data_IF_394710362654
#
_entry.id   IF_394710362654
#
_cell.length_a   1.000
_cell.length_b   1.000
_cell.length_c   1.000
_cell.angle_alpha   90.00
_cell.angle_beta   90.00
_cell.angle_gamma   90.00
#
_symmetry.space_group_name_H-M   'P 1'
#
loop_
_entity.id
_entity.type
_entity.pdbx_description
1 polymer ?
#
# COMPACT_ATOMS: atom_id res chain seq x y z
N UNK A 1 10.04 0.01 35.15
CA UNK A 1 9.66 -1.07 34.51
C UNK A 1 9.64 -0.44 33.08
N UNK A 2 10.79 -0.83 32.25
CA UNK A 2 11.07 -0.40 30.93
C UNK A 2 10.71 -1.54 29.88
N UNK A 3 9.15 -1.28 29.55
CA UNK A 3 8.52 -1.15 28.78
C UNK A 3 9.02 -2.24 27.61
N UNK A 4 9.53 -2.91 27.24
CA UNK A 4 10.42 -3.32 25.64
C UNK A 4 9.09 -2.90 24.43
N UNK A 5 9.89 -1.98 24.00
CA UNK A 5 8.98 -1.14 22.99
C UNK A 5 9.19 -1.96 21.68
N UNK A 6 8.62 -2.78 20.95
CA UNK A 6 8.61 -3.72 19.97
C UNK A 6 8.67 -2.64 18.50
N UNK A 7 9.77 -3.03 18.04
CA UNK A 7 10.56 -2.08 16.94
C UNK A 7 9.54 -1.56 15.64
N UNK A 8 8.28 -2.89 15.83
CA UNK A 8 7.26 -2.87 15.17
C UNK A 8 6.27 -2.30 15.22
N UNK A 9 5.93 -1.89 16.14
CA UNK A 9 5.15 -0.64 17.13
C UNK A 9 5.04 0.93 15.90
N UNK A 10 6.64 1.07 15.46
CA UNK A 10 6.07 2.19 14.84
C UNK A 10 5.92 2.48 13.21
N UNK A 11 6.27 1.18 12.62
CA UNK A 11 5.85 1.39 11.28
C UNK A 11 4.41 1.32 11.42
N UNK A 12 3.41 0.54 12.47
CA UNK A 12 2.59 0.46 12.57
C UNK A 12 1.55 1.40 13.20
N UNK A 13 2.33 2.33 14.12
CA UNK A 13 1.54 3.49 14.53
C UNK A 13 1.31 4.36 13.01
N UNK A 14 2.45 4.57 12.27
CA UNK A 14 2.66 5.22 11.02
C UNK A 14 1.95 4.95 10.24
N UNK A 15 1.20 3.76 9.72
CA UNK A 15 0.35 2.82 8.69
C UNK A 15 -1.55 3.28 9.39
N UNK A 16 -1.81 3.21 10.78
CA UNK A 16 -2.81 3.66 11.64
C UNK A 16 -3.03 4.86 11.29
N UNK A 17 -1.97 6.36 11.42
CA UNK A 17 -1.90 7.35 11.10
C UNK A 17 -2.67 7.77 9.75
N UNK A 18 -1.89 7.13 8.77
CA UNK A 18 -2.33 7.09 7.71
C UNK A 18 -3.76 6.66 7.17
N UNK A 19 -4.23 5.17 7.64
CA UNK A 19 -5.81 4.82 7.80
C UNK A 19 -6.45 6.08 8.27
N UNK A 20 -6.49 6.74 9.08
CA UNK A 20 -6.70 8.26 9.89
C UNK A 20 -7.11 9.09 9.01
N UNK A 21 -5.92 9.61 8.37
CA UNK A 21 -6.51 10.39 7.02
C UNK A 21 -6.82 9.88 5.91
N UNK A 22 -6.82 8.50 5.67
CA UNK A 22 -7.93 8.24 4.48
C UNK A 22 -9.26 7.83 4.35
N UNK A 23 -9.27 7.41 5.77
CA UNK A 23 -10.53 7.59 6.37
C UNK A 23 -11.62 9.11 6.44
N UNK A 24 -10.83 9.86 6.50
CA UNK A 24 -11.04 11.73 6.61
C UNK A 24 -11.49 11.95 5.05
N UNK A 25 -10.42 11.49 3.95
CA UNK A 25 -10.45 11.65 2.64
C UNK A 25 -11.45 11.16 2.33
N UNK A 26 -12.01 9.54 2.42
CA UNK A 26 -12.65 8.82 1.89
C UNK A 26 -14.24 9.19 2.34
N UNK A 27 -14.54 9.93 3.30
CA UNK A 27 -15.94 10.53 3.64
C UNK A 27 -15.70 11.52 3.14
N UNK A 28 -15.02 12.65 2.44
CA UNK A 28 -15.13 13.93 1.71
C UNK A 28 -15.63 13.41 0.53
N UNK A 29 -14.85 12.52 -0.20
CA UNK A 29 -14.92 12.30 -1.42
C UNK A 29 -16.61 11.39 -1.39
N UNK A 30 -16.94 10.46 -0.28
CA UNK A 30 -18.12 9.91 -0.58
C UNK A 30 -19.39 11.12 -0.58
N UNK A 31 -18.89 12.15 0.34
CA UNK A 31 -19.87 13.73 0.37
C UNK A 31 -19.99 13.84 -0.91
N UNK A 32 -19.10 14.30 -1.70
CA UNK A 32 -18.72 14.87 -2.91
C UNK A 32 -19.16 14.08 -4.06
N UNK A 33 -19.33 12.47 -4.06
CA UNK A 33 -19.91 11.68 -5.11
C UNK A 33 -21.60 11.80 -4.77
N UNK A 34 -21.97 11.94 -3.93
CA UNK A 34 -23.06 12.59 -3.61
C UNK A 34 -24.27 13.66 -4.03
N UNK A 35 -23.45 14.48 -3.48
CA UNK A 35 -23.21 15.95 -4.30
C UNK A 35 -23.36 15.86 -5.57
N UNK A 36 -22.70 15.20 -6.00
CA UNK A 36 -22.29 15.41 -7.79
C UNK A 36 -23.34 14.24 -8.97
N UNK A 37 -24.10 13.70 -7.83
CA UNK A 37 -25.31 12.58 -8.34
C UNK A 37 -24.23 11.74 -8.91
N UNK A 38 -23.36 10.86 -8.58
CA UNK A 38 -22.64 9.27 -8.76
C UNK A 38 -23.12 8.20 -8.19
N UNK A 39 -23.63 7.43 -9.36
CA UNK A 39 -24.04 6.62 -8.95
C UNK A 39 -23.09 5.57 -7.93
N UNK A 40 -23.13 5.08 -6.68
CA UNK A 40 -22.48 4.28 -5.53
C UNK A 40 -23.50 3.08 -5.81
N UNK A 41 -22.85 2.34 -6.83
CA UNK A 41 -23.03 0.91 -6.68
C UNK A 41 -22.51 0.04 -5.50
N UNK A 42 -23.13 -1.29 -5.53
CA UNK A 42 -23.09 -2.50 -4.29
C UNK A 42 -21.58 -2.56 -4.60
N UNK A 43 -20.81 -2.03 -5.47
CA UNK A 43 -18.72 -2.85 -5.68
C UNK A 43 -18.12 -1.94 -3.99
N UNK A 44 -18.98 -0.98 -3.71
CA UNK A 44 -18.51 -0.09 -2.58
C UNK A 44 -17.70 -1.01 -1.58
N UNK A 45 -18.70 -1.94 -0.94
CA UNK A 45 -18.76 -3.13 -0.21
C UNK A 45 -17.40 -3.65 -0.50
N UNK A 46 -16.58 -3.40 -1.65
CA UNK A 46 -14.98 -4.06 -1.62
C UNK A 46 -13.92 -2.95 -0.97
N UNK A 47 -14.79 -1.94 -0.84
CA UNK A 47 -13.52 -0.78 -0.35
C UNK A 47 -12.89 -1.26 0.60
N UNK A 48 -13.64 -2.16 1.90
CA UNK A 48 -12.86 -2.40 3.32
C UNK A 48 -11.89 -3.18 2.83
N UNK A 49 -11.91 -3.90 1.90
CA UNK A 49 -10.94 -5.07 1.82
C UNK A 49 -9.86 -4.59 0.52
N UNK A 50 -9.64 -3.75 -0.14
CA UNK A 50 -8.76 -2.57 -0.55
C UNK A 50 -7.91 -2.13 0.68
N UNK A 51 -8.47 -1.27 1.57
CA UNK A 51 -8.38 -0.35 2.37
C UNK A 51 -7.36 -1.88 3.07
N UNK A 52 -7.42 -3.05 3.74
CA UNK A 52 -6.80 -3.87 4.03
C UNK A 52 -5.77 -4.49 3.75
N UNK A 53 -6.04 -4.53 2.20
CA UNK A 53 -4.69 -4.80 1.19
C UNK A 53 -3.52 -3.64 0.91
N UNK A 54 -4.37 -2.64 0.94
CA UNK A 54 -3.45 -1.70 1.12
C UNK A 54 -2.18 -1.12 2.36
N UNK A 55 -2.84 -1.45 3.39
CA UNK A 55 -2.47 -1.49 4.93
C UNK A 55 -2.09 -2.90 5.04
N UNK A 56 -1.76 -3.96 4.31
CA UNK A 56 -0.75 -4.74 4.55
C UNK A 56 0.12 -4.09 3.95
N UNK A 57 0.08 -4.09 2.51
CA UNK A 57 1.15 -3.65 1.94
C UNK A 57 1.87 -2.57 2.35
N UNK A 58 1.44 -1.09 2.65
CA UNK A 58 2.51 -0.09 3.76
C UNK A 58 3.05 -0.70 4.97
N UNK A 59 2.01 -1.65 5.93
CA UNK A 59 3.41 -2.66 7.04
C UNK A 59 4.43 -2.98 6.36
N UNK A 60 4.35 -3.86 5.05
CA UNK A 60 4.81 -4.61 4.28
C UNK A 60 6.33 -3.85 3.96
N UNK A 61 6.21 -3.20 3.37
CA UNK A 61 6.77 -1.85 2.46
C UNK A 61 7.67 -0.95 3.92
N UNK A 62 6.90 -0.10 5.14
CA UNK A 62 7.34 0.09 5.82
C UNK A 62 8.49 -0.51 7.26
N UNK A 63 8.27 -1.78 7.53
CA UNK A 63 8.69 -2.66 8.54
C UNK A 63 10.43 -2.72 7.42
N UNK A 64 10.06 -3.03 5.96
CA UNK A 64 11.48 -3.24 4.98
C UNK A 64 12.12 -2.23 5.13
N UNK A 65 11.76 -0.63 5.01
CA UNK A 65 12.83 0.69 4.98
C UNK A 65 13.12 0.81 6.18
N UNK A 66 12.17 0.56 7.49
CA UNK A 66 12.45 0.66 9.05
C UNK A 66 14.10 -0.27 8.94
N UNK A 67 13.73 -1.72 8.97
CA UNK A 67 14.96 -2.26 8.44
C UNK A 67 16.46 -1.50 8.32
N UNK A 68 15.96 -1.31 6.60
CA UNK A 68 17.12 -0.89 5.95
C UNK A 68 17.91 0.40 6.39
N UNK A 69 16.96 1.44 6.86
CA UNK A 69 16.98 3.10 7.75
C UNK A 69 18.40 2.68 8.71
N UNK A 70 17.99 1.77 9.95
CA UNK A 70 18.54 1.38 10.75
C UNK A 70 20.04 1.25 10.03
N UNK A 71 20.23 0.90 9.14
CA UNK A 71 21.86 -0.03 8.39
C UNK A 71 22.26 1.44 7.64
N UNK A 72 21.50 1.85 6.99
CA UNK A 72 21.76 3.66 6.09
C UNK A 72 20.80 4.50 6.15
N UNK A 73 21.53 5.35 7.02
CA UNK A 73 20.65 6.53 7.33
C UNK A 73 20.04 7.46 5.87
N UNK A 74 20.84 7.77 4.79
CA UNK A 74 20.48 8.00 3.51
C UNK A 74 19.02 7.60 2.84
N UNK A 75 18.62 6.36 3.33
CA UNK A 75 17.39 5.87 2.65
C UNK A 75 16.18 7.32 2.93
N UNK A 76 16.62 7.99 4.42
CA UNK A 76 15.14 8.78 4.75
C UNK A 76 15.20 9.56 3.14
N UNK A 77 16.40 10.26 2.93
CA UNK A 77 16.49 11.18 2.17
C UNK A 77 15.83 10.86 0.56
N UNK A 78 16.02 9.26 0.43
CA UNK A 78 16.25 8.69 -0.86
C UNK A 78 14.29 8.81 -0.99
N UNK A 79 13.76 8.08 0.47
CA UNK A 79 12.06 7.80 -0.11
C UNK A 79 11.60 8.35 -0.47
N UNK A 80 11.53 9.67 -0.20
CA UNK A 80 10.32 10.67 -0.92
C UNK A 80 10.33 10.92 -2.81
N UNK A 81 11.76 10.36 -3.12
CA UNK A 81 12.20 10.36 -4.75
C UNK A 81 11.68 8.67 -4.73
N UNK A 82 11.74 8.13 -4.24
CA UNK A 82 11.35 6.72 -4.81
C UNK A 82 9.65 6.55 -4.68
N UNK A 83 9.12 6.92 -3.52
CA UNK A 83 7.80 7.06 -3.74
C UNK A 83 6.89 7.86 -4.66
N UNK A 84 7.62 8.98 -5.07
CA UNK A 84 6.71 9.87 -6.40
C UNK A 84 7.71 9.30 -7.20
N UNK A 85 8.58 8.26 -7.72
CA UNK A 85 8.68 7.58 -8.77
C UNK A 85 7.59 6.67 -9.37
N UNK A 86 7.20 5.78 -7.64
CA UNK A 86 6.81 4.68 -7.62
C UNK A 86 5.52 5.20 -8.02
N UNK A 87 4.64 6.36 -7.60
CA UNK A 87 3.80 6.90 -8.44
C UNK A 87 3.07 7.08 -9.27
N UNK A 88 4.28 7.44 -10.23
CA UNK A 88 3.88 7.51 -11.35
C UNK A 88 4.04 6.64 -11.98
N UNK A 89 4.92 5.42 -11.56
CA UNK A 89 4.63 3.85 -12.45
C UNK A 89 3.25 3.38 -11.65
N UNK A 90 2.55 3.79 -11.06
CA UNK A 90 1.24 3.24 -10.89
C UNK A 90 0.54 3.97 -11.60
N UNK A 91 -0.80 3.17 -11.99
CA UNK A 91 -2.04 4.02 -13.02
C UNK A 91 -2.77 4.65 -11.69
N UNK A 92 -2.17 5.85 -10.82
CA UNK A 92 -2.99 6.63 -10.05
C UNK A 92 -3.39 8.20 -10.64
N UNK A 93 -2.96 8.54 -11.54
CA UNK A 93 -2.83 9.99 -12.61
C UNK A 93 -3.24 9.45 -13.93
N UNK A 94 -3.57 8.21 -13.73
CA UNK A 94 -3.73 7.96 -15.29
C UNK A 94 -4.61 6.82 -15.81
N UNK A 95 -5.58 6.59 -16.72
CA UNK A 95 -6.23 5.21 -16.76
C UNK A 95 -5.15 4.32 -17.20
N UNK A 96 -4.69 3.06 -16.47
CA UNK A 96 -4.01 2.10 -17.38
C UNK A 96 -4.80 1.49 -18.83
N UNK A 97 -5.27 2.38 -19.40
CA UNK A 97 -6.20 2.10 -20.79
C UNK A 97 -4.87 2.62 -22.19
N UNK A 98 -4.32 3.71 -21.05
CA UNK A 98 -3.61 4.76 -22.08
C UNK A 98 -2.36 3.86 -21.98
N UNK A 99 -1.92 2.95 -21.43
CA UNK A 99 -0.61 2.33 -21.73
C UNK A 99 -0.41 1.12 -22.56
N UNK A 100 0.43 1.09 -23.19
CA UNK A 100 0.56 0.16 -24.86
C UNK A 100 0.43 -1.35 -24.29
N UNK A 101 -0.27 -1.92 -24.95
CA UNK A 101 -0.41 -3.42 -24.46
C UNK A 101 0.84 -4.17 -23.92
N UNK A 102 1.69 -3.87 -24.65
CA UNK A 102 3.51 -4.58 -24.87
C UNK A 102 3.85 -4.02 -22.83
N UNK A 103 3.14 -3.47 -22.31
CA UNK A 103 3.43 -3.01 -21.13
C UNK A 103 2.78 -2.86 -19.57
N UNK A 104 1.75 -3.50 -20.21
CA UNK A 104 0.72 -3.80 -19.03
C UNK A 104 0.73 -5.03 -18.21
N UNK A 105 1.82 -5.71 -18.54
CA UNK A 105 2.20 -6.79 -17.54
C UNK A 105 3.28 -6.41 -16.90
N UNK A 106 4.00 -5.13 -17.00
CA UNK A 106 4.44 -4.32 -16.00
C UNK A 106 4.00 -3.77 -14.78
N UNK A 107 2.95 -3.21 -15.08
CA UNK A 107 1.57 -2.31 -14.56
C UNK A 107 1.20 -3.74 -14.32
N UNK A 108 0.97 -4.75 -14.12
CA UNK A 108 0.45 -5.69 -13.16
C UNK A 108 0.89 -6.79 -12.11
N UNK A 109 2.45 -6.64 -12.60
CA UNK A 109 3.41 -7.07 -11.47
C UNK A 109 3.39 -6.13 -10.48
N UNK A 110 3.21 -4.77 -10.57
CA UNK A 110 3.20 -3.60 -9.51
C UNK A 110 2.00 -3.84 -8.49
N UNK A 111 1.78 -4.39 -6.99
CA UNK A 111 1.24 -4.93 -6.47
C UNK A 111 0.34 -3.71 -5.87
N UNK A 112 0.48 -2.25 -6.23
CA UNK A 112 -0.27 -0.91 -6.06
C UNK A 112 -1.31 -0.98 -6.88
N UNK A 113 -1.01 -1.44 -8.10
CA UNK A 113 -1.81 -1.16 -9.65
C UNK A 113 -3.17 -1.89 -9.61
N UNK A 114 -3.09 -2.99 -8.72
CA UNK A 114 -4.41 -3.84 -8.44
C UNK A 114 -5.46 -3.46 -7.02
N UNK A 115 -4.59 -2.66 -5.95
CA UNK A 115 -5.16 -2.27 -5.05
C UNK A 115 -6.05 -0.82 -5.82
N UNK A 116 -5.27 -0.31 -6.64
CA UNK A 116 -5.58 1.60 -7.27
C UNK A 116 -6.76 0.92 -8.46
N UNK A 117 -6.83 0.08 -9.01
CA UNK A 117 -7.88 -0.17 -10.06
C UNK A 117 -8.99 -0.76 -8.91
N UNK A 118 -8.82 -1.60 -8.02
CA UNK A 118 -9.81 -1.95 -7.49
C UNK A 118 -10.55 -1.03 -6.73
N UNK A 119 -9.80 0.21 -5.94
CA UNK A 119 -10.71 1.37 -5.66
C UNK A 119 -11.31 1.71 -6.39
N UNK A 120 -10.88 1.83 -8.03
CA UNK A 120 -11.35 2.75 -8.71
C UNK A 120 -12.59 2.22 -9.57
N UNK A 121 -12.72 1.24 -9.63
CA UNK A 121 -13.97 -0.28 -9.57
C UNK A 121 -14.86 -0.26 -9.06
N UNK A 122 -14.30 -0.28 -7.48
CA UNK A 122 -15.35 -0.07 -6.44
C UNK A 122 -16.46 1.38 -6.34
N UNK A 123 -15.53 2.28 -6.49
CA UNK A 123 -16.67 3.92 -6.66
C UNK A 123 -17.19 3.90 -7.96
N UNK A 124 -16.43 3.53 -9.22
CA UNK A 124 -17.34 3.66 -11.02
C UNK A 124 -18.12 2.35 -11.42
N UNK A 125 -18.26 1.50 -10.26
CA UNK A 125 -19.15 0.45 -10.39
C UNK A 125 -18.93 -0.58 -11.95
N UNK A 126 -17.79 -0.59 -11.90
CA UNK A 126 -16.54 -1.31 -13.27
C UNK A 126 -16.12 -2.94 -12.37
N UNK A 127 -16.16 -3.40 -13.77
CA UNK A 127 -15.87 -5.03 -13.47
C UNK A 127 -14.10 -4.96 -12.89
N UNK A 128 -13.85 -6.17 -11.93
CA UNK A 128 -12.45 -5.73 -11.41
C UNK A 128 -12.09 -6.97 -12.00
N UNK A 129 -10.76 -6.29 -12.23
CA UNK A 129 -9.34 -7.80 -12.78
C UNK A 129 -9.08 -8.59 -11.46
N UNK A 130 -10.12 -9.73 -12.01
CA UNK A 130 -9.37 -10.77 -10.45
C UNK A 130 -7.84 -11.08 -10.81
N UNK A 131 -7.45 -10.92 -12.12
CA UNK A 131 -6.46 -11.56 -12.28
C UNK A 131 -4.95 -10.11 -11.97
N UNK A 132 -5.30 -9.25 -12.24
CA UNK A 132 -4.67 -8.55 -11.45
C UNK A 132 -4.42 -8.46 -9.59
N UNK A 133 -5.46 -8.43 -9.55
CA UNK A 133 -5.77 -8.73 -7.89
C UNK A 133 -5.06 -9.84 -7.21
N UNK A 134 -5.09 -10.79 -7.93
CA UNK A 134 -4.58 -12.09 -7.28
C UNK A 134 -3.37 -11.83 -7.34
N UNK A 135 -2.80 -11.07 -8.45
CA UNK A 135 -0.78 -11.09 -8.39
C UNK A 135 -0.90 -9.71 -6.76
N UNK A 136 -1.46 -8.80 -7.25
CA UNK A 136 -1.65 -7.68 -6.34
C UNK A 136 -1.12 -8.09 -4.52
N UNK A 137 -2.33 -9.56 -4.57
CA UNK A 137 -2.26 -10.33 -3.04
C UNK A 137 -1.63 -10.72 -2.81
N UNK A 138 -0.95 -11.18 -4.01
CA UNK A 138 0.05 -12.52 -4.20
C UNK A 138 1.34 -11.70 -3.79
N UNK A 139 2.22 -10.87 -4.38
CA UNK A 139 2.80 -9.83 -4.08
C UNK A 139 2.86 -9.31 -2.62
N UNK A 140 1.80 -8.93 -2.84
CA UNK A 140 1.74 -8.15 -0.90
C UNK A 140 2.23 -9.52 0.41
N UNK A 141 1.68 -10.13 -0.25
CA UNK A 141 1.79 -11.80 0.90
C UNK A 141 2.96 -11.93 1.35
N UNK A 142 3.65 -12.26 -0.09
CA UNK A 142 5.05 -12.35 -0.34
C UNK A 142 6.06 -11.36 0.43
N UNK A 143 6.00 -10.08 0.33
CA UNK A 143 6.69 -8.96 0.94
C UNK A 143 6.40 -9.25 2.35
N UNK A 144 5.18 -9.19 2.85
CA UNK A 144 5.14 -8.99 4.47
C UNK A 144 5.55 -10.44 5.01
N UNK A 145 5.51 -11.12 4.65
CA UNK A 145 6.13 -12.56 4.63
C UNK A 145 7.84 -12.10 4.85
N UNK A 146 8.59 -12.35 3.78
CA UNK A 146 9.78 -11.37 3.60
C UNK A 146 10.19 -10.36 4.31
N UNK A 147 9.51 -9.16 4.71
CA UNK A 147 9.86 -7.97 5.27
C UNK A 147 10.08 -8.79 7.21
N UNK A 148 8.61 -9.08 7.42
CA UNK A 148 9.08 -10.00 8.81
C UNK A 148 9.92 -10.73 9.11
N UNK A 149 10.04 -11.82 7.81
CA UNK A 149 11.42 -12.36 8.52
C UNK A 149 12.74 -11.84 8.58
N UNK A 150 12.98 -10.77 7.48
CA UNK A 150 14.25 -10.02 7.35
C UNK A 150 14.33 -9.07 8.79
N UNK A 151 13.07 -8.61 9.25
CA UNK A 151 12.59 -7.89 10.79
C UNK A 151 13.50 -8.63 11.41
N UNK A 152 12.96 -10.06 11.82
CA UNK A 152 13.16 -10.63 13.00
C UNK A 152 14.69 -10.91 13.15
N UNK A 153 15.59 -11.06 11.73
CA UNK A 153 17.06 -11.12 11.59
C UNK A 153 17.95 -9.75 11.89
N UNK A 154 17.53 -9.04 12.03
CA UNK A 154 17.95 -7.87 12.11
C UNK A 154 17.83 -7.23 13.80
N UNK A 155 16.31 -7.52 14.38
CA UNK A 155 16.20 -7.11 15.88
C UNK A 155 17.36 -8.23 16.50
N UNK A 156 17.30 -9.58 16.00
CA UNK A 156 18.26 -10.13 17.14
C UNK A 156 20.04 -9.69 16.98
N UNK A 157 20.51 -8.96 15.96
CA UNK A 157 21.97 -8.71 15.34
C UNK A 157 21.80 -7.47 15.79
N UNK A 158 20.94 -6.77 16.35
CA UNK A 158 21.00 -5.40 17.20
C UNK A 158 20.52 -6.00 18.84
N UNK A 159 20.36 -6.70 19.03
CA UNK A 159 20.15 -6.95 20.10
C UNK A 159 21.94 -7.34 21.18
N UNK A 160 22.71 -7.63 20.14
CA UNK A 160 23.93 -8.10 20.78
C UNK A 160 24.75 -6.81 20.32
N UNK A 161 24.70 -5.70 20.05
CA UNK A 161 25.03 -4.64 19.87
C UNK A 161 24.96 -3.60 21.66
N UNK A 162 24.15 -4.11 22.35
CA UNK A 162 23.69 -3.07 23.40
C UNK A 162 24.19 -3.52 24.76
#
# INVERSE_FOLDING_TARGET
SKVYFPRIMIPAAAVAAGLMDLLIASVILLGLAIYYGVSLTLNILLLPLFIVLMTLLALGLGICVSALNVKYRDIRHALPFILQTWMFMTPIIYPASVVPARFRWALALNPMTGIVEGFRAALYGRGVDLKTIAISVALTALLLVGSTYVFKRIERIVVDFI
#
